data_IF_085549228264
#
_entry.id   IF_085549228264
#
_cell.length_a   1.000
_cell.length_b   1.000
_cell.length_c   1.000
_cell.angle_alpha   90.00
_cell.angle_beta   90.00
_cell.angle_gamma   90.00
#
_symmetry.space_group_name_H-M   'P 1'
#
loop_
_entity.id
_entity.type
_entity.pdbx_description
1 polymer ?
#
# COMPACT_ATOMS: atom_id res chain seq x y z
N UNK A 1 41.96 37.23 57.53
CA UNK A 1 41.97 37.58 56.11
C UNK A 1 42.24 36.03 55.41
N UNK A 2 42.29 35.34 56.03
CA UNK A 2 42.53 33.27 55.38
C UNK A 2 40.54 33.09 55.28
N UNK A 3 39.85 33.50 56.09
CA UNK A 3 38.47 33.01 56.11
C UNK A 3 37.33 34.02 55.09
N UNK A 4 37.87 34.92 54.55
CA UNK A 4 37.62 36.01 53.31
C UNK A 4 37.80 35.11 52.11
N UNK A 5 39.16 34.21 51.93
CA UNK A 5 39.70 33.85 50.62
C UNK A 5 38.95 32.55 50.63
N UNK A 6 38.61 31.82 51.48
CA UNK A 6 38.22 30.25 51.48
C UNK A 6 36.35 30.79 50.64
N UNK A 7 36.15 32.18 50.95
CA UNK A 7 34.64 32.23 50.79
C UNK A 7 34.42 32.75 49.43
N UNK A 8 35.06 33.37 48.65
CA UNK A 8 35.63 33.39 47.30
C UNK A 8 35.85 32.87 46.76
N UNK A 9 36.69 31.98 46.93
CA UNK A 9 37.05 30.44 46.01
C UNK A 9 35.54 29.50 46.45
N UNK A 10 34.78 29.49 47.10
CA UNK A 10 33.62 29.03 46.53
C UNK A 10 32.23 29.45 46.18
N UNK A 11 32.46 30.69 45.92
CA UNK A 11 31.67 31.56 44.92
C UNK A 11 31.96 31.36 43.33
N UNK A 12 33.36 31.38 43.37
CA UNK A 12 33.63 31.39 42.27
C UNK A 12 33.36 29.60 41.32
N UNK A 13 33.75 28.49 42.34
CA UNK A 13 33.17 27.56 41.74
C UNK A 13 31.82 27.30 41.11
N UNK A 14 30.85 27.80 41.43
CA UNK A 14 29.51 27.88 41.45
C UNK A 14 28.67 28.82 40.43
N UNK A 15 29.62 29.52 39.76
CA UNK A 15 29.60 30.52 38.29
C UNK A 15 30.06 29.35 37.01
N UNK A 16 30.67 28.53 36.96
CA UNK A 16 31.02 27.69 36.28
C UNK A 16 30.45 26.14 35.87
N UNK A 17 29.04 26.12 36.84
CA UNK A 17 27.96 25.25 36.83
C UNK A 17 26.86 25.23 35.75
N UNK A 18 27.01 26.78 35.05
CA UNK A 18 25.64 26.95 33.78
C UNK A 18 25.91 27.27 32.84
N UNK A 19 26.57 26.49 32.58
CA UNK A 19 26.98 25.97 30.58
C UNK A 19 26.66 24.92 30.34
N UNK A 20 25.40 24.12 30.65
CA UNK A 20 25.11 23.16 30.04
C UNK A 20 24.17 23.54 29.04
N UNK A 21 24.88 24.08 27.70
CA UNK A 21 23.82 23.73 26.74
C UNK A 21 23.00 22.77 26.30
N UNK A 22 21.96 23.02 26.37
CA UNK A 22 20.48 21.46 26.41
C UNK A 22 20.88 21.54 24.69
N UNK A 23 21.69 20.61 24.61
CA UNK A 23 21.52 19.79 23.62
C UNK A 23 20.30 19.21 23.25
N UNK A 24 19.15 19.72 22.35
CA UNK A 24 17.81 19.67 22.24
C UNK A 24 18.49 18.10 21.19
N UNK A 25 18.77 16.65 21.91
CA UNK A 25 18.97 15.69 20.94
C UNK A 25 17.25 15.65 20.47
N UNK A 26 16.95 16.14 19.12
CA UNK A 26 16.07 15.71 18.59
C UNK A 26 16.94 14.20 18.00
N UNK A 27 16.50 13.54 18.88
CA UNK A 27 16.48 11.94 18.18
C UNK A 27 15.22 11.46 17.21
N UNK A 28 15.34 12.39 16.20
CA UNK A 28 15.02 12.22 14.83
C UNK A 28 15.46 10.32 14.86
N UNK A 29 14.91 9.31 15.46
CA UNK A 29 15.03 7.80 14.78
C UNK A 29 15.29 8.34 13.95
N UNK A 30 16.55 8.01 12.84
CA UNK A 30 16.70 7.93 11.60
C UNK A 30 16.56 6.37 11.43
N UNK A 31 15.21 5.90 10.99
CA UNK A 31 15.21 4.65 10.09
C UNK A 31 16.01 4.64 9.41
N UNK A 32 17.04 3.76 8.85
CA UNK A 32 18.13 3.27 8.06
C UNK A 32 17.09 3.29 7.12
N UNK A 33 17.20 4.48 5.99
CA UNK A 33 16.57 4.25 4.57
C UNK A 33 16.98 3.16 3.77
N UNK A 34 15.73 2.49 3.61
CA UNK A 34 16.15 1.03 3.31
C UNK A 34 16.64 0.81 1.79
N UNK A 35 17.93 0.59 1.29
CA UNK A 35 18.16 0.96 -0.04
C UNK A 35 17.59 0.12 -1.32
N UNK A 36 16.63 -0.96 -1.30
CA UNK A 36 15.79 -1.88 -1.96
C UNK A 36 14.89 -2.19 -1.22
N UNK A 37 13.67 -1.80 -1.64
CA UNK A 37 12.14 -2.45 -1.63
C UNK A 37 11.63 -3.46 -2.10
N UNK A 38 11.62 -4.85 -1.21
CA UNK A 38 10.60 -5.87 -2.06
C UNK A 38 8.96 -5.66 -2.42
N UNK A 39 8.50 -5.90 -3.29
CA UNK A 39 7.55 -5.85 -3.74
C UNK A 39 6.55 -6.76 -4.18
N UNK A 40 5.54 -7.92 -3.59
CA UNK A 40 5.11 -8.37 -3.78
C UNK A 40 3.97 -7.91 -4.68
N UNK A 41 4.29 -8.96 -6.39
CA UNK A 41 2.99 -8.39 -6.89
C UNK A 41 2.09 -9.95 -7.09
N UNK A 42 0.54 -10.03 -6.77
CA UNK A 42 -0.29 -10.78 -7.05
C UNK A 42 -1.32 -10.48 -8.06
N UNK A 43 -1.77 -11.26 -9.10
CA UNK A 43 -2.60 -10.76 -10.04
C UNK A 43 -3.26 -12.46 -10.18
N UNK A 44 -5.02 -12.55 -10.61
CA UNK A 44 -5.92 -13.29 -10.36
C UNK A 44 -5.61 -14.76 -11.56
N UNK A 45 -5.20 -13.81 -12.65
CA UNK A 45 -5.59 -14.64 -13.67
C UNK A 45 -4.21 -13.91 -14.44
N UNK A 46 -3.83 -14.30 -16.06
CA UNK A 46 -3.39 -13.77 -17.04
C UNK A 46 -4.50 -12.84 -17.84
N UNK A 47 -4.03 -11.97 -18.14
CA UNK A 47 -5.20 -11.17 -18.97
C UNK A 47 -4.56 -9.61 -19.47
N UNK A 48 -5.05 -9.70 -20.42
CA UNK A 48 -4.03 -7.96 -21.44
C UNK A 48 -4.31 -6.72 -19.82
N UNK A 49 -5.47 -6.40 -19.73
CA UNK A 49 -6.09 -5.47 -18.99
C UNK A 49 -5.10 -5.09 -17.59
N UNK A 50 -5.07 -6.54 -16.96
CA UNK A 50 -4.46 -6.83 -15.66
C UNK A 50 -2.95 -6.80 -15.90
N UNK A 51 -2.53 -7.00 -16.96
CA UNK A 51 -0.97 -7.72 -17.32
C UNK A 51 -0.73 -5.99 -17.64
N UNK A 52 -1.41 -5.25 -18.04
CA UNK A 52 -1.32 -3.40 -18.26
C UNK A 52 -1.37 -2.47 -17.28
N UNK A 53 -1.78 -3.01 -16.36
CA UNK A 53 -2.03 -2.80 -14.58
C UNK A 53 -0.68 -3.05 -13.70
N UNK A 54 0.23 -4.04 -14.56
CA UNK A 54 0.89 -4.85 -13.38
C UNK A 54 1.93 -3.99 -14.17
N UNK A 55 2.04 -3.75 -16.02
CA UNK A 55 3.85 -2.91 -15.65
C UNK A 55 3.24 -1.85 -15.86
N UNK A 56 2.30 -1.42 -16.20
CA UNK A 56 2.55 0.46 -15.45
C UNK A 56 2.28 0.90 -13.93
N UNK A 57 1.99 -0.26 -13.12
CA UNK A 57 2.66 0.23 -11.65
C UNK A 57 4.15 0.10 -11.74
N UNK A 58 5.03 -1.18 -12.12
CA UNK A 58 6.20 -1.47 -12.53
C UNK A 58 7.29 -0.04 -13.13
N UNK A 59 6.38 0.45 -14.30
CA UNK A 59 6.82 1.58 -14.54
C UNK A 59 6.80 2.37 -14.17
N UNK A 60 5.82 3.09 -13.06
CA UNK A 60 5.89 4.08 -12.27
C UNK A 60 7.42 4.11 -11.25
N UNK A 61 8.29 3.18 -11.11
CA UNK A 61 8.69 2.51 -10.08
C UNK A 61 10.46 3.13 -10.51
N UNK A 62 10.09 2.58 -12.09
CA UNK A 62 11.44 2.96 -12.60
C UNK A 62 11.44 4.34 -13.07
N UNK A 63 10.62 4.95 -13.36
CA UNK A 63 10.45 6.61 -13.11
C UNK A 63 10.96 7.39 -11.75
N UNK A 64 10.30 6.42 -10.70
CA UNK A 64 10.51 7.13 -9.51
C UNK A 64 11.90 7.10 -8.90
N UNK A 65 13.19 6.27 -9.47
CA UNK A 65 14.81 6.19 -9.21
C UNK A 65 14.69 5.00 -8.34
N UNK A 66 13.22 4.96 -7.46
CA UNK A 66 13.38 4.11 -6.45
C UNK A 66 14.02 2.28 -6.48
N UNK A 67 14.93 1.90 -5.80
CA UNK A 67 15.38 0.43 -6.17
C UNK A 67 14.15 -0.75 -5.90
N UNK A 68 13.66 -1.14 -6.53
CA UNK A 68 12.60 -2.08 -6.33
C UNK A 68 12.51 -3.30 -6.80
N UNK A 69 12.84 -4.61 -6.09
CA UNK A 69 12.54 -5.94 -6.48
C UNK A 69 11.56 -6.69 -6.46
N UNK A 70 10.44 -7.06 -7.65
CA UNK A 70 9.41 -7.56 -7.74
C UNK A 70 9.38 -9.08 -7.59
N UNK A 71 8.42 -9.62 -6.66
CA UNK A 71 7.85 -11.18 -6.83
C UNK A 71 7.04 -11.15 -7.38
N UNK A 72 6.56 -11.63 -8.39
CA UNK A 72 5.32 -11.69 -9.15
C UNK A 72 4.86 -13.22 -9.52
N UNK A 73 3.61 -13.07 -8.98
CA UNK A 73 2.87 -14.36 -8.94
C UNK A 73 1.70 -14.52 -9.23
N UNK A 74 0.76 -15.74 -9.91
CA UNK A 74 -0.23 -15.53 -10.85
C UNK A 74 -1.14 -16.70 -10.00
N UNK A 75 -2.31 -16.21 -9.61
CA UNK A 75 -3.54 -17.24 -8.90
C UNK A 75 -3.87 -17.92 -10.18
N UNK A 76 -3.68 -17.80 -11.24
CA UNK A 76 -4.12 -18.94 -12.31
C UNK A 76 -5.98 -19.12 -12.31
N UNK A 77 -6.49 -18.15 -11.66
CA UNK A 77 -8.10 -18.20 -11.28
C UNK A 77 -8.61 -19.14 -10.09
N UNK A 78 -7.49 -19.29 -9.14
CA UNK A 78 -7.65 -20.03 -8.29
C UNK A 78 -7.93 -19.32 -7.00
N UNK A 79 -8.44 -19.15 -5.99
CA UNK A 79 -8.62 -18.39 -4.64
C UNK A 79 -8.13 -18.74 -3.94
N UNK A 80 -7.85 -20.13 -3.82
CA UNK A 80 -6.94 -20.89 -2.63
C UNK A 80 -5.43 -20.45 -3.15
N UNK A 81 -5.00 -20.42 -3.94
CA UNK A 81 -3.58 -20.30 -4.57
C UNK A 81 -3.35 -18.43 -4.35
N UNK A 82 -4.55 -17.97 -4.26
CA UNK A 82 -4.19 -16.25 -4.10
C UNK A 82 -3.98 -16.28 -2.65
N UNK A 83 -4.87 -16.98 -1.67
CA UNK A 83 -4.67 -16.89 -0.59
C UNK A 83 -3.38 -17.38 -0.32
N UNK A 84 -2.88 -18.46 -0.72
CA UNK A 84 -1.48 -18.80 -0.28
C UNK A 84 -0.43 -17.92 -0.82
N UNK A 85 -0.56 -17.61 -1.73
CA UNK A 85 0.45 -16.39 -2.65
C UNK A 85 0.64 -15.39 -1.49
N UNK A 86 -0.64 -14.71 -0.63
CA UNK A 86 -0.83 -13.22 -0.08
C UNK A 86 -0.32 -14.05 1.31
N UNK A 87 -0.70 -15.14 1.69
CA UNK A 87 0.36 -15.61 2.96
C UNK A 87 2.39 -15.88 2.97
N UNK A 88 2.11 -16.30 1.67
CA UNK A 88 3.69 -16.13 0.96
C UNK A 88 4.51 -15.14 1.41
N UNK A 89 3.72 -14.06 0.86
CA UNK A 89 4.48 -12.39 0.66
C UNK A 89 4.75 -11.87 2.08
N UNK A 90 3.82 -12.34 2.95
CA UNK A 90 3.64 -11.75 4.52
C UNK A 90 4.83 -12.69 5.06
N UNK A 91 4.99 -14.13 5.41
CA UNK A 91 5.95 -14.37 5.70
C UNK A 91 7.35 -14.49 5.07
N UNK A 92 8.08 -13.72 3.44
CA UNK A 92 8.97 -13.21 2.71
C UNK A 92 8.90 -11.91 3.56
N UNK A 93 8.34 -11.17 4.29
CA UNK A 93 8.28 -10.36 4.31
C UNK A 93 8.60 -9.11 3.48
N UNK A 94 7.77 -9.19 2.82
CA UNK A 94 7.78 -8.24 1.52
C UNK A 94 7.36 -6.62 1.83
N UNK A 95 7.51 -5.86 1.44
CA UNK A 95 7.26 -4.54 1.96
C UNK A 95 6.47 -3.67 1.76
N UNK A 96 5.53 -4.37 0.40
CA UNK A 96 4.52 -3.88 0.10
C UNK A 96 3.65 -4.95 -0.47
N UNK A 97 2.14 -5.35 -0.74
CA UNK A 97 1.86 -6.05 -1.91
C UNK A 97 1.08 -5.10 -2.46
N UNK A 98 1.12 -5.85 -4.25
CA UNK A 98 0.35 -5.06 -5.14
C UNK A 98 -0.74 -6.11 -5.92
N UNK A 99 -1.82 -5.68 -5.14
CA UNK A 99 -3.01 -7.19 -5.51
C UNK A 99 -3.85 -6.88 -6.63
N UNK A 100 -3.85 -7.14 -7.97
CA UNK A 100 -4.49 -7.11 -9.02
C UNK A 100 -5.98 -7.70 -9.32
N UNK A 101 -7.33 -7.34 -9.21
CA UNK A 101 -8.41 -7.69 -8.95
C UNK A 101 -8.70 -7.85 -7.36
N UNK A 102 -10.22 -7.94 -7.47
CA UNK A 102 -10.73 -8.33 -6.07
C UNK A 102 -10.49 -9.61 -5.52
N UNK A 103 -10.30 -10.47 -6.34
CA UNK A 103 -10.32 -11.96 -5.01
C UNK A 103 -8.73 -12.00 -4.55
N UNK A 104 -7.44 -11.51 -5.35
CA UNK A 104 -5.99 -11.07 -5.28
C UNK A 104 -6.31 -10.31 -4.05
N UNK A 105 -7.20 -8.92 -3.99
CA UNK A 105 -6.98 -7.95 -3.09
C UNK A 105 -7.91 -8.41 -1.74
N UNK A 106 -8.51 -9.41 -1.64
CA UNK A 106 -9.55 -9.81 -0.57
C UNK A 106 -8.12 -11.07 -0.08
N UNK A 107 -7.52 -12.07 -0.58
CA UNK A 107 -6.59 -12.46 -0.47
C UNK A 107 -5.51 -11.73 0.74
N UNK A 108 -5.34 -10.64 0.03
CA UNK A 108 -3.91 -9.64 1.02
C UNK A 108 -4.27 -9.05 1.51
N UNK A 109 -5.30 -8.76 1.78
CA UNK A 109 -5.94 -7.97 3.24
C UNK A 109 -6.55 -8.78 3.96
N UNK A 110 -6.67 -10.27 3.89
CA UNK A 110 -6.83 -10.95 5.16
C UNK A 110 -5.41 -11.39 5.35
N UNK A 111 -4.90 -11.85 4.75
CA UNK A 111 -3.26 -12.43 5.04
C UNK A 111 -2.51 -11.17 5.97
N UNK A 112 -2.97 -9.84 5.91
CA UNK A 112 -2.20 -9.08 7.13
C UNK A 112 -2.88 -7.70 7.28
N UNK A 113 -2.45 -7.35 8.04
CA UNK A 113 -3.07 -6.05 9.06
C UNK A 113 -2.26 -4.99 9.19
N UNK A 114 -0.83 -5.30 8.78
CA UNK A 114 0.09 -4.36 9.11
C UNK A 114 1.36 -3.92 7.62
N UNK A 115 0.76 -4.80 6.59
CA UNK A 115 1.62 -4.95 5.41
C UNK A 115 0.67 -3.83 4.72
N UNK A 116 1.61 -2.76 4.05
CA UNK A 116 1.06 -1.97 3.32
C UNK A 116 -0.06 -3.14 1.74
N UNK A 117 -1.34 -2.85 1.55
CA UNK A 117 -1.76 -3.63 0.38
C UNK A 117 -2.23 -2.66 -0.84
N UNK A 118 -1.75 -2.58 -1.78
CA UNK A 118 -2.29 -1.45 -3.00
C UNK A 118 -3.08 -2.19 -4.09
N UNK A 119 -4.67 -2.08 -4.20
CA UNK A 119 -5.00 -2.84 -5.43
C UNK A 119 -4.98 -2.15 -6.80
N UNK A 120 -5.51 -2.60 -7.67
CA UNK A 120 -6.25 -2.19 -8.92
C UNK A 120 -6.81 -2.73 -9.32
N UNK A 121 -7.92 -2.46 -10.55
CA UNK A 121 -8.68 -3.59 -11.16
C UNK A 121 -10.04 -4.41 -10.32
N UNK A 122 -10.67 -2.97 -9.46
CA UNK A 122 -11.71 -3.46 -8.27
C UNK A 122 -12.83 -2.27 -8.53
N UNK A 123 -13.75 -2.61 -8.80
CA UNK A 123 -14.95 -1.99 -9.23
C UNK A 123 -15.51 -1.21 -8.02
N UNK A 124 -15.69 -2.05 -6.58
CA UNK A 124 -16.39 -1.72 -5.56
C UNK A 124 -15.56 -2.09 -4.22
N UNK A 125 -14.59 -1.38 -3.93
CA UNK A 125 -13.53 -1.87 -2.78
C UNK A 125 -14.11 -1.75 -1.28
N UNK A 126 -15.48 -1.26 -1.27
CA UNK A 126 -16.22 -1.12 -0.26
C UNK A 126 -16.91 -2.32 -0.03
N UNK A 127 -17.98 -2.82 -0.82
CA UNK A 127 -18.29 -4.18 -1.46
C UNK A 127 -17.61 -4.89 -1.14
N UNK A 128 -15.95 -4.93 -1.88
CA UNK A 128 -15.21 -6.58 -1.54
C UNK A 128 -14.63 -6.28 -0.12
N UNK A 129 -15.05 -5.58 0.94
CA UNK A 129 -14.34 -5.75 2.44
C UNK A 129 -12.77 -4.99 2.20
N UNK A 130 -12.62 -4.09 1.74
CA UNK A 130 -10.85 -3.79 1.43
C UNK A 130 -10.93 -2.33 1.67
N UNK A 131 -11.75 -2.04 2.99
CA UNK A 131 -11.27 -0.31 3.47
C UNK A 131 -11.21 -0.82 4.99
N UNK A 132 -9.87 -0.83 4.91
CA UNK A 132 -8.52 -0.65 5.95
C UNK A 132 -7.67 -0.41 5.86
N UNK A 133 -7.13 0.17 7.56
CA UNK A 133 -6.27 1.05 7.05
C UNK A 133 -4.96 1.23 6.53
N UNK A 134 -4.54 -0.45 6.45
CA UNK A 134 -3.38 -0.71 5.82
C UNK A 134 -3.53 -1.27 4.18
N UNK A 135 -4.98 -0.87 3.58
CA UNK A 135 -4.99 -1.01 2.03
C UNK A 135 -5.78 0.16 1.61
N UNK A 136 -5.52 0.45 0.47
CA UNK A 136 -5.36 1.38 -0.60
C UNK A 136 -5.47 0.97 -1.74
N UNK A 137 -6.13 1.57 -2.60
CA UNK A 137 -5.64 1.41 -4.45
C UNK A 137 -6.85 2.54 -5.26
N UNK A 138 -6.54 1.90 -6.61
CA UNK A 138 -7.62 2.82 -7.10
C UNK A 138 -8.30 1.66 -7.95
N UNK A 139 -9.78 2.37 -7.80
CA UNK A 139 -11.38 1.63 -8.94
C UNK A 139 -11.22 1.76 -9.48
N UNK A 140 -11.67 1.12 -10.55
CA UNK A 140 -12.41 1.35 -12.13
C UNK A 140 -13.85 1.18 -12.53
N UNK A 141 -13.96 2.26 -11.30
CA UNK A 141 -15.47 2.32 -11.01
C UNK A 141 -16.23 2.78 -12.05
N UNK A 142 -17.18 2.06 -12.85
CA UNK A 142 -18.02 2.72 -13.89
C UNK A 142 -19.35 2.97 -13.77
N UNK A 143 -19.61 4.66 -14.00
CA UNK A 143 -21.56 4.70 -14.01
C UNK A 143 -22.04 3.68 -14.91
N UNK A 144 -23.02 2.61 -14.36
CA UNK A 144 -23.74 1.75 -15.45
C UNK A 144 -24.98 2.58 -15.92
N UNK A 145 -25.46 3.58 -14.91
CA UNK A 145 -26.71 4.53 -15.36
C UNK A 145 -26.15 5.20 -16.63
N UNK A 146 -25.36 5.90 -16.80
CA UNK A 146 -25.10 7.02 -17.55
C UNK A 146 -24.73 5.69 -19.00
N UNK A 147 -24.45 4.38 -18.74
CA UNK A 147 -23.80 3.35 -19.90
C UNK A 147 -25.08 2.87 -20.42
N UNK A 148 -26.18 2.87 -20.16
CA UNK A 148 -27.39 2.36 -19.68
C UNK A 148 -28.19 3.80 -20.73
N UNK A 149 -28.04 5.14 -20.39
CA UNK A 149 -28.68 5.97 -20.73
C UNK A 149 -27.90 6.58 -22.47
N UNK A 150 -26.86 6.14 -22.82
CA UNK A 150 -25.94 6.51 -23.63
C UNK A 150 -26.91 5.02 -25.12
N UNK A 151 -26.72 3.51 -24.11
CA UNK A 151 -27.08 2.87 -25.00
C UNK A 151 -28.56 3.40 -25.64
N UNK A 152 -29.49 3.55 -24.47
CA UNK A 152 -31.12 4.53 -25.51
C UNK A 152 -30.87 5.63 -26.10
N UNK A 153 -29.70 5.88 -25.55
CA UNK A 153 -29.83 7.07 -26.53
C UNK A 153 -29.53 6.78 -28.20
N UNK A 154 -28.42 5.47 -28.75
CA UNK A 154 -28.05 5.50 -29.28
C UNK A 154 -29.01 4.56 -30.61
N UNK A 155 -30.31 3.57 -29.36
CA UNK A 155 -31.21 2.73 -29.96
C UNK A 155 -32.74 2.97 -28.72
N UNK A 156 -33.47 3.92 -29.02
CA UNK A 156 -34.31 3.73 -27.95
C UNK A 156 -35.41 2.73 -28.31
N UNK A 157 -35.50 2.17 -29.38
CA UNK A 157 -35.77 0.34 -29.43
C UNK A 157 -35.56 -0.46 -28.47
N UNK A 158 -34.58 -0.35 -27.56
CA UNK A 158 -34.07 -1.73 -26.90
C UNK A 158 -35.08 -1.84 -25.62
N UNK A 159 -36.02 -2.94 -24.96
CA UNK A 159 -36.22 -3.14 -24.80
C UNK A 159 -35.68 -4.30 -23.36
N UNK A 160 -34.64 -4.88 -24.05
CA UNK A 160 -33.65 -5.92 -23.06
C UNK A 160 -32.40 -5.92 -23.45
N UNK A 161 -31.82 -6.27 -21.93
CA UNK A 161 -29.96 -6.16 -21.99
C UNK A 161 -29.81 -7.55 -21.97
N UNK A 162 -28.81 -8.13 -21.83
CA UNK A 162 -28.64 -9.47 -21.47
C UNK A 162 -27.40 -8.89 -20.72
N UNK A 163 -26.88 -9.76 -19.79
CA UNK A 163 -25.84 -9.08 -19.03
C UNK A 163 -25.23 -10.68 -18.61
N UNK A 164 -23.49 -10.57 -19.20
CA UNK A 164 -22.93 -12.30 -18.88
C UNK A 164 -22.01 -11.94 -17.43
N UNK A 165 -22.05 -12.39 -16.20
CA UNK A 165 -21.48 -12.25 -15.17
C UNK A 165 -20.29 -13.85 -14.95
N UNK A 166 -19.48 -13.25 -14.03
CA UNK A 166 -18.95 -14.36 -13.12
C UNK A 166 -19.27 -14.60 -12.19
N UNK A 167 -20.19 -15.55 -11.48
CA UNK A 167 -20.70 -15.47 -10.07
C UNK A 167 -19.63 -15.47 -8.95
N UNK A 168 -19.04 -15.69 -8.98
CA UNK A 168 -18.17 -15.90 -8.31
C UNK A 168 -16.86 -14.82 -8.07
N UNK A 169 -16.96 -13.22 -8.59
CA UNK A 169 -16.65 -12.29 -8.70
C UNK A 169 -17.67 -11.46 -7.83
N UNK A 170 -17.26 -10.96 -6.80
CA UNK A 170 -18.08 -9.44 -6.02
C UNK A 170 -17.59 -8.40 -6.70
N UNK A 171 -18.06 -7.47 -7.81
CA UNK A 171 -17.99 -6.27 -8.52
C UNK A 171 -19.35 -5.97 -8.56
#
# INVERSE_FOLDING_TARGET
>A
MKKILLLVSIAIMLVLSCGNEVKKSSQTGGEKSKDTFKIGITQIVAHPALDSAREGFKDAFKESGLKVTFDEKNANGEIATANMIANNFVTEKVDLIYAIATSTAQSAAQATNKLPVVFSAITDPEAAGLIKENVTGISDRVNVKQQLELLLKLDSKIKKVGVIYNSSEQN
#
